data_IF_913845291529
#
_entry.id   IF_913845291529
#
_cell.length_a   1.000
_cell.length_b   1.000
_cell.length_c   1.000
_cell.angle_alpha   90.00
_cell.angle_beta   90.00
_cell.angle_gamma   90.00
#
_symmetry.space_group_name_H-M   'P 1'
#
loop_
_entity.id
_entity.type
_entity.pdbx_description
1 polymer ?
#
# COMPACT_ATOMS: atom_id res chain seq x y z
N UNK A 1 -6.51 24.50 -15.45
CA UNK A 1 -6.50 25.52 -14.17
C UNK A 1 -5.87 24.96 -13.37
N UNK A 2 -4.73 25.26 -12.31
CA UNK A 2 -3.35 24.70 -12.05
C UNK A 2 -3.36 22.94 -11.27
N UNK A 3 -2.10 22.20 -12.09
CA UNK A 3 -1.59 21.29 -12.16
C UNK A 3 -0.96 21.59 -10.42
N UNK A 4 -0.93 20.73 -9.49
CA UNK A 4 -0.34 20.77 -8.53
C UNK A 4 -0.58 19.94 -7.70
N UNK A 5 -0.57 18.27 -7.80
CA UNK A 5 -0.47 17.03 -7.16
C UNK A 5 1.07 16.81 -6.97
N UNK A 6 2.13 17.51 -5.89
CA UNK A 6 3.68 17.05 -6.08
C UNK A 6 3.42 17.03 -3.93
N UNK A 7 2.99 15.72 -3.48
CA UNK A 7 3.99 15.45 -2.47
C UNK A 7 3.88 14.12 -2.85
N UNK A 8 4.38 13.31 -3.22
CA UNK A 8 5.11 12.02 -3.82
C UNK A 8 5.87 11.28 -2.56
N UNK A 9 4.84 11.28 -1.37
CA UNK A 9 5.64 10.84 -0.26
C UNK A 9 5.17 9.10 -0.45
N UNK A 10 6.13 8.38 0.09
CA UNK A 10 6.48 6.83 -0.35
C UNK A 10 6.11 6.57 1.66
N UNK A 11 5.10 5.57 1.46
CA UNK A 11 5.97 3.90 2.61
C UNK A 11 6.10 3.09 2.01
N UNK A 12 7.35 2.30 2.89
CA UNK A 12 7.36 1.51 2.62
C UNK A 12 8.04 0.29 3.82
N UNK A 13 7.30 -0.99 3.70
CA UNK A 13 7.67 -2.24 4.71
C UNK A 13 8.32 -3.15 3.84
N UNK A 14 9.21 -3.49 4.58
CA UNK A 14 9.93 -4.99 4.19
C UNK A 14 9.85 -6.09 5.11
N UNK A 15 10.31 -7.43 4.21
CA UNK A 15 10.62 -8.49 5.50
C UNK A 15 11.54 -9.76 4.77
N UNK A 16 11.54 -10.40 5.31
CA UNK A 16 12.94 -11.54 5.00
C UNK A 16 12.51 -13.12 5.46
N UNK A 17 12.12 -13.74 4.57
CA UNK A 17 12.28 -15.20 4.49
C UNK A 17 13.21 -15.94 3.99
N UNK A 18 14.36 -15.65 4.16
CA UNK A 18 15.60 -16.21 3.51
C UNK A 18 15.76 -15.63 2.23
N UNK A 19 15.18 -14.07 2.19
CA UNK A 19 15.62 -13.09 0.83
C UNK A 19 14.94 -11.80 1.30
N UNK A 20 15.32 -11.16 1.34
CA UNK A 20 14.49 -9.60 0.87
C UNK A 20 13.26 -9.24 0.27
N UNK A 21 12.43 -9.24 0.96
CA UNK A 21 10.94 -8.90 0.19
C UNK A 21 10.97 -6.92 0.00
N UNK A 22 10.46 -6.05 -0.71
CA UNK A 22 10.26 -4.54 -0.04
C UNK A 22 8.93 -4.58 -1.42
N UNK A 23 8.05 -3.63 -0.39
CA UNK A 23 7.17 -2.98 -0.83
C UNK A 23 7.18 -1.79 -0.59
N UNK A 24 6.79 -0.82 -1.55
CA UNK A 24 6.60 0.56 -1.85
C UNK A 24 5.06 1.15 -2.15
N UNK A 25 4.61 2.08 -1.71
CA UNK A 25 3.23 2.28 -1.79
C UNK A 25 3.43 3.87 -1.96
N UNK A 26 3.08 4.11 -3.36
CA UNK A 26 2.76 5.67 -3.44
C UNK A 26 1.40 5.98 -4.22
N UNK A 27 1.12 7.42 -3.53
CA UNK A 27 -0.26 7.44 -4.35
C UNK A 27 0.09 8.51 -5.89
N UNK A 28 -0.85 8.22 -6.71
CA UNK A 28 -0.79 8.95 -7.91
C UNK A 28 -1.44 10.14 -8.23
N UNK A 29 -0.87 10.80 -9.01
CA UNK A 29 -1.66 12.27 -9.40
C UNK A 29 -3.24 12.05 -9.64
N UNK A 30 -4.02 10.96 -10.25
CA UNK A 30 -5.28 10.38 -9.89
C UNK A 30 -5.54 10.33 -9.16
N UNK A 31 -5.23 9.80 -7.67
CA UNK A 31 -5.38 9.48 -6.72
C UNK A 31 -5.70 8.17 -6.27
N UNK A 32 -4.82 7.01 -7.21
CA UNK A 32 -5.07 5.72 -7.50
C UNK A 32 -3.58 5.42 -6.41
N UNK A 33 -3.93 4.30 -5.52
CA UNK A 33 -2.83 4.01 -4.83
C UNK A 33 -2.35 2.40 -5.40
N UNK A 34 -0.72 2.90 -5.07
CA UNK A 34 0.01 1.92 -6.72
C UNK A 34 1.19 1.58 -5.17
N UNK A 35 1.54 0.15 -5.80
CA UNK A 35 2.30 -0.59 -5.11
C UNK A 35 3.61 -1.08 -6.05
N UNK A 36 4.60 -1.09 -5.63
CA UNK A 36 5.96 -1.28 -6.21
C UNK A 36 6.52 -2.67 -5.48
N UNK A 37 7.03 -3.73 -5.90
CA UNK A 37 7.13 -4.72 -5.44
C UNK A 37 8.47 -5.40 -5.53
N UNK A 38 9.66 -5.88 -5.13
CA UNK A 38 11.05 -5.91 -5.02
C UNK A 38 11.05 -7.59 -4.61
N UNK A 39 11.08 -8.68 -5.01
CA UNK A 39 11.16 -10.16 -4.71
C UNK A 39 12.31 -10.99 -5.00
N UNK A 40 13.63 -10.05 -5.43
CA UNK A 40 14.63 -10.61 -5.87
C UNK A 40 15.47 -9.46 -6.86
N UNK A 41 14.95 -9.84 -8.32
CA UNK A 41 16.08 -9.43 -9.43
C UNK A 41 15.38 -8.33 -10.10
N UNK A 42 14.33 -7.58 -9.98
CA UNK A 42 13.49 -6.52 -10.83
C UNK A 42 12.22 -5.61 -9.67
N UNK A 43 12.17 -4.66 -9.97
CA UNK A 43 10.90 -4.11 -9.80
C UNK A 43 9.57 -4.17 -10.08
N UNK A 44 8.73 -4.41 -9.82
CA UNK A 44 7.33 -4.84 -10.79
C UNK A 44 6.02 -4.10 -9.91
N UNK A 45 5.00 -3.92 -10.77
CA UNK A 45 3.51 -3.54 -10.35
C UNK A 45 2.62 -4.56 -9.40
N UNK A 46 2.63 -4.34 -8.01
CA UNK A 46 2.18 -5.43 -7.08
C UNK A 46 0.27 -5.20 -7.44
N UNK A 47 -0.08 -6.28 -6.65
CA UNK A 47 -1.68 -6.47 -6.72
C UNK A 47 -2.40 -5.22 -6.34
N UNK A 48 -1.66 -4.21 -5.35
CA UNK A 48 -3.00 -3.30 -4.63
C UNK A 48 -3.18 -2.11 -6.03
N UNK A 49 -2.20 -2.22 -7.17
CA UNK A 49 -1.70 -1.23 -7.69
C UNK A 49 -3.36 -0.96 -8.93
N UNK A 50 -3.72 0.54 -8.72
CA UNK A 50 -5.24 0.64 -9.10
C UNK A 50 -6.45 0.07 -8.66
N UNK A 51 -6.28 -0.47 -7.49
CA UNK A 51 -7.63 -1.24 -6.69
C UNK A 51 -8.41 -0.42 -5.40
N UNK A 52 -7.46 0.49 -4.96
CA UNK A 52 -8.04 1.63 -4.27
C UNK A 52 -7.84 3.06 -4.76
N UNK A 53 -8.86 4.07 -4.36
CA UNK A 53 -8.40 5.42 -4.50
C UNK A 53 -8.18 5.95 -2.69
N UNK A 54 -7.01 6.93 -3.04
CA UNK A 54 -6.83 7.57 -1.22
C UNK A 54 -6.90 9.29 -2.14
N UNK A 55 -6.90 10.00 -0.85
CA UNK A 55 -6.56 11.37 -0.65
C UNK A 55 -5.24 12.15 -0.20
N UNK A 56 -4.87 10.79 0.23
CA UNK A 56 -3.25 11.39 1.14
C UNK A 56 -2.16 10.03 1.04
N UNK A 57 -1.02 10.57 0.96
CA UNK A 57 0.35 9.35 0.83
C UNK A 57 -0.03 8.20 2.19
N UNK A 58 0.05 6.88 1.27
CA UNK A 58 -0.66 5.55 2.01
C UNK A 58 0.75 5.41 3.22
N UNK A 59 0.36 4.89 4.56
CA UNK A 59 1.32 4.33 5.17
C UNK A 59 1.34 3.10 5.49
N UNK A 60 2.33 2.38 5.55
CA UNK A 60 2.19 0.90 5.66
C UNK A 60 2.71 -0.01 6.57
N UNK A 61 2.86 -1.26 6.85
CA UNK A 61 3.19 -1.70 8.27
C UNK A 61 3.36 -3.74 7.36
N UNK A 62 3.85 -4.38 8.13
CA UNK A 62 4.11 -6.08 7.81
C UNK A 62 4.20 -6.59 8.85
N UNK A 63 4.03 -7.78 9.07
CA UNK A 63 3.95 -9.13 10.14
C UNK A 63 4.04 -10.18 9.32
N UNK A 64 5.32 -11.78 9.30
CA UNK A 64 5.18 -12.51 9.00
C UNK A 64 4.06 -13.57 10.82
N UNK A 65 3.19 -14.42 10.00
CA UNK A 65 2.61 -15.33 10.90
C UNK A 65 2.90 -16.22 10.37
N UNK A 66 3.09 -17.39 11.10
CA UNK A 66 3.37 -18.82 10.44
C UNK A 66 4.41 -18.87 8.97
N UNK A 67 4.69 -17.84 8.49
CA UNK A 67 5.77 -17.85 7.27
C UNK A 67 4.72 -16.81 6.10
N UNK A 68 3.64 -16.92 6.46
CA UNK A 68 2.35 -16.20 5.87
C UNK A 68 2.83 -14.23 5.57
N UNK A 69 3.33 -13.45 4.80
CA UNK A 69 3.02 -12.06 5.09
C UNK A 69 1.74 -11.65 5.19
N UNK A 70 1.75 -10.81 6.31
CA UNK A 70 0.32 -9.78 6.23
C UNK A 70 1.11 -8.10 5.79
N UNK A 71 0.17 -7.79 5.17
CA UNK A 71 0.71 -6.05 5.06
C UNK A 71 -0.60 -5.08 5.22
N UNK A 72 -0.58 -3.98 5.94
CA UNK A 72 -1.42 -3.60 5.99
C UNK A 72 -1.18 -1.94 5.68
N UNK A 73 -2.04 -1.34 4.84
CA UNK A 73 -1.49 -0.17 4.02
C UNK A 73 -2.88 1.09 4.82
N UNK A 74 -2.44 2.13 4.61
CA UNK A 74 -3.28 3.08 5.68
C UNK A 74 -3.39 4.40 4.47
N UNK A 75 -4.62 5.16 4.23
CA UNK A 75 -4.90 6.09 3.41
C UNK A 75 -5.89 6.49 3.79
N UNK A 76 -6.13 7.65 4.13
CA UNK A 76 -7.69 8.58 3.83
C UNK A 76 -8.41 8.33 2.59
N UNK A 77 -10.09 8.16 2.13
CA UNK A 77 -10.58 8.43 1.08
C UNK A 77 -11.24 9.63 1.24
N UNK A 78 -11.96 9.97 0.39
CA UNK A 78 -12.41 11.25 0.13
C UNK A 78 -14.03 11.09 1.04
N UNK A 79 -14.72 10.15 1.43
CA UNK A 79 -15.71 9.46 1.38
C UNK A 79 -15.78 9.03 2.80
N UNK A 80 -14.91 8.30 3.37
CA UNK A 80 -15.07 7.36 4.60
C UNK A 80 -13.57 7.85 5.86
N UNK A 81 -13.03 8.47 5.41
CA UNK A 81 -11.86 9.08 6.22
C UNK A 81 -10.37 8.08 6.45
N UNK A 82 -9.81 7.93 7.30
CA UNK A 82 -8.97 6.62 7.17
C UNK A 82 -9.40 5.50 7.12
N UNK A 83 -8.96 4.67 6.15
CA UNK A 83 -9.20 3.43 6.06
C UNK A 83 -7.81 2.32 5.58
N UNK A 84 -8.05 1.28 5.91
CA UNK A 84 -7.12 -0.09 5.64
C UNK A 84 -7.61 -1.04 4.56
N UNK A 85 -6.13 -1.13 3.96
CA UNK A 85 -6.39 -2.36 2.75
C UNK A 85 -5.29 -3.36 3.45
N UNK A 86 -5.99 -4.11 3.22
CA UNK A 86 -5.51 -5.52 4.02
C UNK A 86 -5.06 -6.44 2.73
N UNK A 87 -3.42 -7.07 2.93
CA UNK A 87 -3.08 -8.24 2.24
C UNK A 87 -2.78 -9.50 3.28
N UNK A 88 -3.67 -10.56 3.33
CA UNK A 88 -3.42 -11.84 4.11
C UNK A 88 -3.62 -13.30 3.32
N UNK A 89 -3.39 -13.05 2.02
CA UNK A 89 -2.78 -14.00 1.17
C UNK A 89 -2.87 -13.93 -0.18
N UNK A 90 -4.39 -13.71 -0.70
CA UNK A 90 -4.41 -14.01 -1.78
C UNK A 90 -5.15 -12.83 -2.96
N UNK A 91 -5.60 -11.68 -2.13
CA UNK A 91 -6.46 -10.66 -2.41
C UNK A 91 -5.49 -9.57 -1.43
N UNK A 92 -6.32 -8.14 -2.05
CA UNK A 92 -6.06 -7.08 -0.85
C UNK A 92 -8.05 -7.00 -0.65
N UNK A 93 -7.90 -6.47 0.21
CA UNK A 93 -9.43 -6.19 1.03
C UNK A 93 -9.38 -4.83 1.67
N UNK A 94 -10.42 -4.33 2.03
CA UNK A 94 -10.61 -3.40 2.54
C UNK A 94 -10.72 -3.94 4.53
N UNK A 95 -10.05 -3.39 5.23
CA UNK A 95 -9.54 -3.65 6.76
C UNK A 95 -10.85 -3.05 7.11
N UNK A 96 -10.97 -3.36 8.54
CA UNK A 96 -11.65 -3.06 9.60
C UNK A 96 -11.33 -2.12 10.51
N UNK A 97 -10.05 -1.63 10.28
CA UNK A 97 -9.86 -0.20 10.64
C UNK A 97 -10.90 1.19 10.13
N UNK A 98 -11.12 1.73 11.11
CA UNK A 98 -11.65 3.31 11.13
C UNK A 98 -11.40 4.70 11.91
N UNK A 99 -10.42 5.16 11.25
CA UNK A 99 -9.87 6.64 11.93
C UNK A 99 -10.80 7.75 11.94
N UNK A 100 -11.35 7.43 13.21
CA UNK A 100 -12.81 8.39 13.27
C UNK A 100 -11.82 9.94 13.49
#
# INVERSE_FOLDING_TARGET
>A
MSSNRLSQSASATSWFDGKPHIRVYTLSGDGNVKESCWDKDHWYAGALTDQFQANCAPGATSWLDGGQIHLRVYSTTLTDGFQEFCWDKDSWYVGAFKGT
#
